data_IF_212403143011
#
_entry.id   IF_212403143011
#
_cell.length_a   1.000
_cell.length_b   1.000
_cell.length_c   1.000
_cell.angle_alpha   90.00
_cell.angle_beta   90.00
_cell.angle_gamma   90.00
#
_symmetry.space_group_name_H-M   'P 1'
#
loop_
_entity.id
_entity.type
_entity.pdbx_description
1 polymer ?
#
# COMPACT_ATOMS: atom_id res chain seq x y z
N UNK A 1 -38.08 10.96 13.43
CA UNK A 1 -37.61 9.57 14.52
C UNK A 1 -36.28 10.15 15.18
N UNK A 2 -36.38 10.08 16.46
CA UNK A 2 -35.22 10.19 17.27
C UNK A 2 -34.74 8.95 17.74
N UNK A 3 -33.79 8.28 16.86
CA UNK A 3 -33.20 7.24 17.36
C UNK A 3 -32.19 7.57 18.48
N UNK A 4 -32.70 6.85 19.71
CA UNK A 4 -32.15 6.93 21.02
C UNK A 4 -32.22 8.02 21.71
N UNK A 5 -33.25 8.66 21.31
CA UNK A 5 -34.22 9.64 22.65
C UNK A 5 -34.43 8.89 24.00
N UNK A 6 -34.36 7.75 24.22
CA UNK A 6 -34.20 6.61 25.29
C UNK A 6 -33.19 6.64 26.13
N UNK A 7 -32.19 6.51 25.49
CA UNK A 7 -30.71 6.61 26.03
C UNK A 7 -30.23 7.42 26.90
N UNK A 8 -29.74 7.56 28.34
CA UNK A 8 -28.89 7.96 28.83
C UNK A 8 -27.48 8.25 28.11
N UNK A 9 -26.80 9.65 28.44
CA UNK A 9 -25.64 9.93 27.88
C UNK A 9 -24.54 8.86 28.34
N UNK A 10 -24.76 8.44 29.18
CA UNK A 10 -23.62 7.18 29.81
C UNK A 10 -24.12 5.58 28.73
N UNK A 11 -24.97 5.23 28.79
CA UNK A 11 -25.79 4.20 28.15
C UNK A 11 -25.10 4.35 26.71
N UNK A 12 -25.01 5.59 25.58
CA UNK A 12 -24.49 6.15 24.33
C UNK A 12 -23.22 5.52 24.75
N UNK A 13 -22.45 6.31 25.72
CA UNK A 13 -21.27 6.27 25.55
C UNK A 13 -20.45 5.33 25.60
N UNK A 14 -20.92 3.97 26.29
CA UNK A 14 -20.91 2.59 26.39
C UNK A 14 -20.77 2.09 25.16
N UNK A 15 -21.94 2.10 24.56
CA UNK A 15 -22.14 1.37 23.57
C UNK A 15 -21.14 2.10 22.61
N UNK A 16 -21.12 3.58 22.38
CA UNK A 16 -20.06 3.86 21.42
C UNK A 16 -18.45 3.76 21.65
N UNK A 17 -17.99 3.15 22.41
CA UNK A 17 -16.51 2.75 23.22
C UNK A 17 -16.84 1.29 22.34
N UNK A 18 -17.35 0.54 22.60
CA UNK A 18 -17.60 -0.68 22.40
C UNK A 18 -17.44 -0.68 20.98
N UNK A 19 -18.55 -0.27 20.02
CA UNK A 19 -18.40 -0.43 18.71
C UNK A 19 -17.22 0.60 18.31
N UNK A 20 -16.52 1.47 18.48
CA UNK A 20 -15.30 1.84 18.39
C UNK A 20 -14.06 0.57 18.49
N UNK A 21 -14.32 -0.12 19.42
CA UNK A 21 -13.09 -1.07 19.84
C UNK A 21 -13.43 -1.97 18.82
N UNK A 22 -14.83 -2.69 18.51
CA UNK A 22 -15.09 -3.86 17.97
C UNK A 22 -14.50 -3.26 16.28
N UNK A 23 -14.80 -2.26 16.03
CA UNK A 23 -14.37 -1.92 14.37
C UNK A 23 -12.69 -1.78 14.70
N UNK A 24 -12.08 -1.53 15.21
CA UNK A 24 -10.57 -1.69 15.33
C UNK A 24 -10.01 -2.76 15.35
N UNK A 25 -10.58 -3.94 16.28
CA UNK A 25 -10.11 -5.15 16.13
C UNK A 25 -10.64 -5.77 14.74
N UNK A 26 -12.12 -5.58 14.17
CA UNK A 26 -12.29 -5.99 12.83
C UNK A 26 -10.88 -5.50 12.00
N UNK A 27 -10.92 -3.83 11.86
CA UNK A 27 -10.00 -3.68 10.97
C UNK A 27 -8.56 -4.19 11.34
N UNK A 28 -7.94 -4.36 12.32
CA UNK A 28 -6.81 -4.69 12.93
C UNK A 28 -6.43 -6.53 12.45
N UNK A 29 -7.34 -7.19 12.88
CA UNK A 29 -7.38 -8.70 12.65
C UNK A 29 -7.83 -9.19 11.17
N UNK A 30 -9.37 -8.66 11.60
CA UNK A 30 -10.45 -9.44 10.14
C UNK A 30 -9.87 -9.75 8.94
N UNK A 31 -9.64 -8.13 8.74
CA UNK A 31 -9.51 -7.38 7.08
C UNK A 31 -7.80 -7.98 6.61
N UNK A 32 -7.39 -7.98 7.26
CA UNK A 32 -5.85 -8.44 7.23
C UNK A 32 -5.69 -9.73 6.47
N UNK A 33 -6.21 -10.88 7.64
CA UNK A 33 -6.54 -12.23 7.41
C UNK A 33 -7.22 -12.43 6.42
N UNK A 34 -8.24 -11.98 5.47
CA UNK A 34 -9.07 -12.12 4.25
C UNK A 34 -8.10 -12.00 2.91
N UNK A 35 -7.38 -11.38 3.47
CA UNK A 35 -6.55 -10.80 2.40
C UNK A 35 -5.38 -11.86 1.97
N UNK A 36 -4.76 -12.69 2.87
CA UNK A 36 -3.64 -13.50 2.56
C UNK A 36 -4.56 -14.09 1.39
N UNK A 37 -3.46 -14.38 0.29
CA UNK A 37 -4.08 -15.26 -0.86
C UNK A 37 -3.72 -16.37 -0.46
N UNK A 38 -4.93 -17.31 -0.79
CA UNK A 38 -4.63 -18.77 -0.67
C UNK A 38 -3.55 -19.27 -1.39
N UNK A 39 -2.65 -19.48 -0.93
CA UNK A 39 -1.14 -20.10 -1.12
C UNK A 39 -1.20 -20.57 -2.37
N UNK A 40 -1.17 -19.99 -3.70
CA UNK A 40 -0.92 -20.62 -4.81
C UNK A 40 0.65 -20.15 -4.56
N UNK A 41 1.03 -21.72 -4.67
CA UNK A 41 2.63 -22.46 -4.74
C UNK A 41 2.93 -22.37 -5.89
N UNK A 42 3.07 -20.50 -6.60
CA UNK A 42 3.54 -20.69 -7.98
C UNK A 42 4.75 -20.90 -8.06
N UNK A 43 5.73 -21.18 -9.34
CA UNK A 43 6.29 -21.79 -10.00
C UNK A 43 8.10 -20.78 -9.51
N UNK A 44 9.04 -21.17 -9.49
CA UNK A 44 9.86 -20.25 -8.39
C UNK A 44 9.95 -18.76 -8.84
N UNK A 45 10.26 -18.35 -7.90
CA UNK A 45 9.65 -16.75 -8.29
C UNK A 45 11.25 -16.05 -8.90
N UNK A 46 11.57 -15.46 -9.50
CA UNK A 46 12.75 -14.68 -10.26
C UNK A 46 13.15 -13.68 -9.09
N UNK A 47 14.21 -13.63 -9.20
CA UNK A 47 14.96 -12.33 -8.38
C UNK A 47 14.43 -11.13 -8.47
N UNK A 48 13.80 -11.02 -10.05
CA UNK A 48 13.13 -9.69 -10.23
C UNK A 48 11.71 -9.65 -9.50
N UNK A 49 10.89 -10.75 -9.79
CA UNK A 49 9.65 -11.22 -9.56
C UNK A 49 10.10 -10.51 -7.76
N UNK A 50 10.38 -11.40 -6.89
CA UNK A 50 11.04 -11.27 -5.45
C UNK A 50 11.48 -9.31 -5.18
N UNK A 51 11.98 -8.77 -5.52
CA UNK A 51 12.36 -7.56 -5.65
C UNK A 51 11.18 -6.22 -5.64
N UNK A 52 10.20 -6.87 -6.90
CA UNK A 52 8.82 -6.40 -6.85
C UNK A 52 7.59 -6.28 -6.09
N UNK A 53 8.13 -7.79 -5.32
CA UNK A 53 6.93 -8.22 -4.17
C UNK A 53 7.71 -7.45 -2.53
N UNK A 54 9.17 -7.45 -2.92
CA UNK A 54 9.73 -6.58 -1.64
C UNK A 54 9.51 -4.80 -1.41
N UNK A 55 9.43 -4.44 -2.66
CA UNK A 55 8.96 -2.78 -2.77
C UNK A 55 8.78 -2.01 -3.98
N UNK A 56 7.90 -3.15 -4.51
CA UNK A 56 7.73 -2.67 -5.90
C UNK A 56 8.51 -1.78 -6.97
N UNK A 57 7.97 -1.16 -7.49
CA UNK A 57 9.15 -0.58 -8.65
C UNK A 57 10.16 -0.33 -8.02
N UNK A 58 10.01 1.03 -7.19
CA UNK A 58 11.73 1.22 -6.54
C UNK A 58 12.24 0.34 -6.45
N UNK A 59 12.25 -0.41 -5.72
CA UNK A 59 13.06 -1.52 -5.15
C UNK A 59 13.63 -2.28 -6.26
N UNK A 60 12.61 -2.90 -7.64
CA UNK A 60 13.07 -3.42 -8.44
C UNK A 60 13.73 -2.95 -9.31
N UNK A 61 13.91 -1.35 -9.53
CA UNK A 61 15.10 -0.43 -9.92
C UNK A 61 16.48 -0.55 -9.18
N UNK A 62 16.06 -0.36 -8.16
CA UNK A 62 17.31 -0.33 -7.31
C UNK A 62 18.48 -1.96 -7.42
N UNK A 63 17.80 -2.43 -7.05
CA UNK A 63 18.24 -3.97 -7.07
C UNK A 63 18.98 -4.58 -8.35
N UNK A 64 18.11 -3.93 -9.59
CA UNK A 64 18.93 -4.41 -10.92
C UNK A 64 19.69 -3.48 -11.17
N UNK A 65 19.86 -2.11 -10.52
CA UNK A 65 21.05 -1.08 -10.92
C UNK A 65 22.21 -1.84 -9.93
N UNK A 66 21.81 -2.76 -8.50
CA UNK A 66 22.71 -3.01 -7.71
C UNK A 66 23.34 -4.07 -8.37
N UNK A 67 22.71 -5.33 -9.32
CA UNK A 67 23.62 -6.09 -9.67
C UNK A 67 24.18 -5.80 -10.91
N UNK A 68 24.07 -5.07 -11.76
CA UNK A 68 24.56 -4.55 -12.83
C UNK A 68 26.03 -3.47 -12.06
N UNK A 69 25.65 -3.13 -11.13
CA UNK A 69 27.32 -2.67 -10.64
C UNK A 69 28.02 -3.92 -10.17
N UNK A 70 27.73 -4.73 -9.26
CA UNK A 70 28.03 -5.63 -8.62
C UNK A 70 28.92 -6.73 -10.21
N UNK A 71 28.13 -6.36 -10.99
CA UNK A 71 28.55 -7.95 -12.39
C UNK A 71 29.70 -6.72 -13.27
N UNK A 72 29.80 -5.61 -12.83
CA UNK A 72 30.83 -4.62 -13.64
C UNK A 72 30.04 -3.76 -14.79
N UNK A 73 29.17 -4.25 -15.22
CA UNK A 73 27.92 -3.63 -15.83
C UNK A 73 28.16 -1.93 -15.98
N UNK A 74 27.95 -1.70 -14.90
CA UNK A 74 27.74 -0.46 -14.85
C UNK A 74 28.72 0.01 -13.64
N UNK A 75 29.71 1.11 -14.13
CA UNK A 75 30.36 1.82 -13.27
C UNK A 75 29.83 3.33 -12.74
N UNK A 76 30.79 3.17 -11.16
CA UNK A 76 29.82 4.76 -10.29
C UNK A 76 29.79 6.03 -10.99
N UNK A 77 28.93 6.54 -10.45
CA UNK A 77 28.43 7.83 -10.98
C UNK A 77 29.48 8.96 -11.11
N UNK A 78 29.57 9.42 -12.49
CA UNK A 78 30.54 10.29 -12.95
C UNK A 78 29.53 11.57 -13.25
N UNK A 79 29.69 12.27 -12.50
CA UNK A 79 29.57 13.47 -12.87
C UNK A 79 27.41 13.47 -12.29
N UNK A 80 27.40 12.31 -11.30
CA UNK A 80 25.71 12.37 -11.24
C UNK A 80 25.29 11.03 -12.39
N UNK A 81 25.89 10.73 -13.75
CA UNK A 81 25.49 9.91 -14.20
C UNK A 81 26.17 8.48 -14.12
N UNK A 82 25.42 7.55 -14.61
CA UNK A 82 26.19 5.90 -14.38
C UNK A 82 26.04 5.58 -16.18
N UNK A 83 27.43 5.00 -15.99
CA UNK A 83 28.10 4.90 -17.46
C UNK A 83 27.74 3.26 -17.44
N UNK A 84 27.90 2.80 -18.86
CA UNK A 84 27.84 1.61 -18.68
C UNK A 84 29.25 1.07 -19.29
N UNK A 85 30.19 0.33 -18.50
CA UNK A 85 31.22 -0.67 -18.69
C UNK A 85 31.35 -1.24 -19.45
N UNK A 86 30.30 -2.56 -19.32
CA UNK A 86 30.12 -3.60 -20.30
C UNK A 86 29.21 -3.66 -20.64
N UNK A 87 28.59 -4.05 -22.13
CA UNK A 87 27.64 -4.82 -22.63
C UNK A 87 26.86 -6.27 -22.61
N UNK A 88 28.14 -6.93 -22.32
CA UNK A 88 28.19 -8.06 -22.98
C UNK A 88 27.56 -8.89 -22.08
N UNK A 89 27.17 -8.89 -20.68
CA UNK A 89 27.65 -9.19 -19.41
C UNK A 89 25.43 -10.28 -19.46
N UNK A 90 25.52 -11.82 -19.21
CA UNK A 90 24.35 -12.23 -19.09
C UNK A 90 23.30 -11.34 -18.05
N UNK A 91 22.59 -10.62 -18.39
CA UNK A 91 21.52 -10.67 -17.77
C UNK A 91 20.51 -10.41 -18.26
N UNK A 92 18.99 -10.28 -17.29
CA UNK A 92 17.53 -10.32 -17.60
C UNK A 92 17.34 -9.35 -18.79
N UNK A 93 16.06 -9.33 -19.09
CA UNK A 93 15.55 -8.51 -19.95
C UNK A 93 15.88 -7.54 -19.92
N UNK A 94 15.04 -6.97 -18.34
CA UNK A 94 15.28 -5.56 -18.01
C UNK A 94 16.71 -4.94 -17.76
N UNK A 95 17.30 -6.17 -17.36
CA UNK A 95 19.49 -5.23 -17.40
C UNK A 95 19.54 -5.17 -19.07
N UNK A 96 19.41 -5.69 -19.98
CA UNK A 96 19.24 -5.61 -21.49
C UNK A 96 19.21 -4.22 -22.05
N UNK A 97 17.98 -3.76 -21.61
CA UNK A 97 17.24 -2.59 -22.19
C UNK A 97 18.44 -1.40 -21.49
N UNK A 98 18.64 -1.38 -20.33
CA UNK A 98 19.60 -0.79 -19.61
C UNK A 98 20.99 -0.29 -20.44
N UNK A 99 21.57 -1.57 -20.55
CA UNK A 99 22.95 -1.79 -21.21
C UNK A 99 22.83 -1.45 -22.49
N UNK A 100 21.78 -1.39 -23.04
CA UNK A 100 21.32 -0.98 -24.44
C UNK A 100 21.74 0.82 -24.39
N UNK A 101 21.46 1.64 -23.40
CA UNK A 101 21.50 2.92 -23.26
C UNK A 101 22.68 3.32 -23.71
N UNK A 102 23.03 3.73 -24.86
CA UNK A 102 24.40 4.57 -25.51
C UNK A 102 24.86 5.59 -25.15
N UNK A 103 24.47 6.47 -23.81
CA UNK A 103 25.13 7.40 -23.33
C UNK A 103 24.53 7.52 -21.40
N UNK A 104 25.77 8.54 -20.92
CA UNK A 104 25.69 8.13 -19.54
C UNK A 104 23.78 8.62 -19.03
N UNK A 105 23.46 7.68 -17.98
CA UNK A 105 22.03 7.85 -17.62
C UNK A 105 22.25 7.97 -16.60
N UNK A 106 21.46 9.48 -16.24
CA UNK A 106 20.29 9.75 -14.65
C UNK A 106 20.28 8.42 -13.91
N UNK A 107 20.59 8.26 -12.82
CA UNK A 107 19.98 7.32 -11.63
C UNK A 107 18.02 7.41 -11.90
N UNK A 108 17.71 8.78 -12.03
CA UNK A 108 16.43 8.69 -12.04
C UNK A 108 15.77 8.79 -13.47
N UNK A 109 16.30 8.82 -14.82
CA UNK A 109 16.40 8.63 -16.16
C UNK A 109 16.16 6.86 -16.18
N UNK A 110 17.26 6.03 -15.30
CA UNK A 110 17.20 4.87 -14.97
C UNK A 110 16.34 4.01 -14.47
N UNK A 111 15.36 4.32 -13.68
CA UNK A 111 13.86 4.55 -13.00
C UNK A 111 13.11 4.52 -13.89
N UNK A 112 13.15 5.65 -14.94
CA UNK A 112 11.69 5.86 -15.75
C UNK A 112 11.72 4.68 -16.85
N UNK A 113 12.92 4.69 -17.32
CA UNK A 113 13.32 3.59 -18.32
C UNK A 113 12.70 2.42 -17.95
N UNK A 114 13.30 1.96 -16.53
CA UNK A 114 13.06 0.63 -15.85
C UNK A 114 11.73 0.19 -15.59
N UNK A 115 10.72 1.32 -15.61
CA UNK A 115 9.39 1.62 -14.46
C UNK A 115 8.45 0.56 -15.71
N UNK A 116 8.23 0.58 -17.32
CA UNK A 116 7.35 -0.23 -18.16
C UNK A 116 7.96 -1.75 -17.78
N UNK A 117 8.76 -1.90 -17.34
CA UNK A 117 9.38 -3.40 -17.38
C UNK A 117 8.92 -4.04 -15.89
N UNK A 118 9.42 -3.13 -14.57
CA UNK A 118 8.19 -3.42 -13.70
C UNK A 118 6.96 -3.51 -13.84
N UNK A 119 6.93 -2.74 -14.68
CA UNK A 119 4.57 -2.83 -14.38
C UNK A 119 4.29 -4.05 -15.40
N UNK A 120 5.22 -4.58 -15.97
CA UNK A 120 5.06 -5.59 -16.54
C UNK A 120 5.34 -7.04 -15.92
N UNK A 121 6.37 -7.38 -14.99
CA UNK A 121 7.20 -7.58 -13.58
C UNK A 121 4.90 -7.50 -12.50
N UNK A 122 5.29 -6.67 -12.70
CA UNK A 122 3.69 -6.28 -11.69
C UNK A 122 2.92 -6.88 -12.37
N UNK A 123 2.30 -6.76 -13.53
CA UNK A 123 0.98 -7.46 -13.87
C UNK A 123 1.10 -8.58 -13.96
N UNK A 124 2.39 -9.35 -14.44
CA UNK A 124 2.64 -11.03 -13.87
C UNK A 124 1.85 -11.61 -12.79
N UNK A 125 2.47 -10.62 -11.65
CA UNK A 125 2.76 -10.86 -10.38
C UNK A 125 0.87 -11.09 -9.73
N UNK A 126 0.41 -10.40 -10.20
CA UNK A 126 -1.03 -9.76 -10.05
C UNK A 126 -2.19 -10.70 -10.46
N UNK A 127 -1.65 -10.99 -11.71
CA UNK A 127 -2.51 -12.40 -12.57
C UNK A 127 -1.96 -13.37 -11.90
N UNK A 128 -1.03 -13.75 -11.35
CA UNK A 128 -0.50 -14.96 -10.37
C UNK A 128 -1.17 -14.98 -9.29
N UNK A 129 -1.84 -13.56 -8.66
CA UNK A 129 -2.38 -13.37 -7.51
C UNK A 129 -1.77 -13.47 -6.56
N UNK A 130 -0.44 -13.24 -6.31
CA UNK A 130 0.89 -12.66 -5.62
C UNK A 130 0.83 -11.20 -5.15
N UNK A 131 0.35 -10.28 -6.12
CA UNK A 131 0.23 -9.22 -5.76
C UNK A 131 -1.29 -8.31 -5.84
N UNK A 132 -1.84 -8.07 -4.63
CA UNK A 132 -3.28 -7.45 -4.39
C UNK A 132 -3.55 -6.67 -5.74
N UNK A 133 -4.80 -6.85 -6.53
CA UNK A 133 -5.48 -5.75 -7.25
C UNK A 133 -6.01 -4.74 -6.83
N UNK A 134 -5.26 -3.30 -7.63
CA UNK A 134 -5.43 -1.82 -7.04
C UNK A 134 -7.20 -1.95 -6.53
N UNK A 135 -8.24 -2.94 -7.38
CA UNK A 135 -9.52 -2.42 -7.04
C UNK A 135 -9.55 -3.11 -5.41
N UNK A 136 -9.18 -4.34 -5.55
CA UNK A 136 -9.08 -5.22 -4.48
C UNK A 136 -8.80 -3.99 -3.02
N UNK A 137 -7.38 -3.31 -3.15
CA UNK A 137 -6.86 -2.39 -2.47
C UNK A 137 -8.15 -1.52 -1.99
N UNK A 138 -8.35 -1.07 -3.03
CA UNK A 138 -9.14 0.47 -2.61
C UNK A 138 -10.64 -0.47 -1.79
N UNK A 139 -11.08 -1.10 -2.22
CA UNK A 139 -12.55 -2.00 -1.59
C UNK A 139 -11.88 -2.52 -0.26
N UNK A 140 -10.78 -2.55 0.19
CA UNK A 140 -10.26 -2.85 1.57
C UNK A 140 -10.12 -1.85 2.40
N UNK A 141 -9.75 -0.95 1.78
CA UNK A 141 -9.07 0.69 2.80
C UNK A 141 -10.98 1.01 2.81
N UNK A 142 -11.69 1.02 1.68
CA UNK A 142 -12.96 1.36 2.23
C UNK A 142 -13.80 0.79 3.39
N UNK A 143 -13.63 -0.33 2.93
CA UNK A 143 -14.25 -1.21 4.52
C UNK A 143 -13.33 -1.02 5.81
N UNK A 144 -12.09 -0.46 5.75
CA UNK A 144 -11.63 -0.59 6.73
C UNK A 144 -12.02 0.83 7.48
N UNK A 145 -12.44 2.05 6.84
CA UNK A 145 -12.32 3.12 6.52
C UNK A 145 -14.19 3.69 7.36
N UNK A 146 -14.77 2.75 6.73
CA UNK A 146 -16.29 3.05 6.69
C UNK A 146 -16.98 2.83 7.90
N UNK A 147 -16.32 1.88 8.91
CA UNK A 147 -17.03 1.57 9.97
C UNK A 147 -16.66 3.26 11.02
N UNK A 148 -15.57 3.52 11.08
CA UNK A 148 -14.93 4.91 11.55
C UNK A 148 -15.65 6.14 11.05
N UNK A 149 -15.94 6.18 9.81
CA UNK A 149 -16.72 7.35 8.99
C UNK A 149 -18.33 7.31 9.74
N UNK A 150 -18.85 6.27 9.86
CA UNK A 150 -20.02 5.88 10.23
C UNK A 150 -20.31 6.30 11.72
N UNK A 151 -19.55 5.53 12.49
CA UNK A 151 -19.45 5.87 13.82
C UNK A 151 -19.20 8.00 13.94
N UNK A 152 -18.53 8.61 13.63
CA UNK A 152 -18.17 9.78 13.27
C UNK A 152 -19.29 10.45 12.93
N UNK A 153 -20.34 10.37 11.75
CA UNK A 153 -21.37 10.51 11.77
C UNK A 153 -22.40 10.47 12.64
N UNK A 154 -22.50 9.40 13.72
CA UNK A 154 -23.28 9.18 14.62
C UNK A 154 -23.19 9.67 15.70
N UNK A 155 -21.68 10.34 15.98
CA UNK A 155 -21.85 10.72 16.95
C UNK A 155 -22.01 12.46 16.80
N UNK A 156 -21.68 12.61 15.75
CA UNK A 156 -22.17 14.36 15.05
C UNK A 156 -23.58 14.00 15.46
N UNK A 157 -24.16 13.37 14.79
CA UNK A 157 -25.61 13.57 15.46
C UNK A 157 -26.00 13.85 16.52
N UNK A 158 -25.29 12.81 17.90
CA UNK A 158 -25.61 12.63 18.74
C UNK A 158 -25.60 14.23 19.66
N UNK A 159 -24.48 14.71 19.32
CA UNK A 159 -23.53 15.90 19.67
C UNK A 159 -24.48 17.01 19.45
N UNK A 160 -25.42 17.22 18.19
CA UNK A 160 -26.06 17.84 17.50
C UNK A 160 -27.65 18.11 18.74
N UNK A 161 -28.16 16.42 18.84
CA UNK A 161 -29.40 16.51 19.58
C UNK A 161 -29.31 16.82 20.68
N UNK A 162 -28.17 16.17 21.65
CA UNK A 162 -27.88 16.57 23.39
C UNK A 162 -27.57 18.43 23.40
N UNK A 163 -26.62 18.54 22.35
CA UNK A 163 -26.97 20.21 22.85
C UNK A 163 -28.22 21.08 22.33
N UNK A 164 -29.03 20.61 21.43
CA UNK A 164 -30.60 20.73 21.54
C UNK A 164 -30.98 21.01 22.57
N UNK A 165 -30.99 19.91 23.23
CA UNK A 165 -31.86 19.52 24.90
C UNK A 165 -31.19 19.89 25.98
N UNK A 166 -30.01 20.48 26.02
CA UNK A 166 -28.83 21.40 27.32
C UNK A 166 -28.17 20.22 27.41
N UNK A 167 -28.33 18.95 27.25
CA UNK A 167 -27.40 18.11 28.08
C UNK A 167 -25.71 18.19 27.80
N UNK A 168 -25.26 17.48 28.53
CA UNK A 168 -23.55 17.93 28.65
C UNK A 168 -23.01 16.86 27.80
N UNK A 169 -22.94 17.29 26.44
CA UNK A 169 -22.24 16.68 25.47
C UNK A 169 -20.56 16.66 25.38
N UNK A 170 -20.04 17.73 26.50
CA UNK A 170 -18.28 17.55 26.65
C UNK A 170 -17.50 16.07 26.08
N UNK A 171 -18.02 15.33 26.83
CA UNK A 171 -17.64 13.73 26.58
C UNK A 171 -17.39 13.40 24.85
N UNK A 172 -18.07 13.75 24.30
CA UNK A 172 -18.40 13.05 22.99
C UNK A 172 -17.74 13.90 21.76
N UNK A 173 -17.19 15.15 22.63
CA UNK A 173 -16.28 16.22 21.35
C UNK A 173 -14.76 15.42 21.65
N UNK A 174 -14.49 15.20 22.89
CA UNK A 174 -13.27 14.32 22.98
C UNK A 174 -12.98 12.76 22.37
N UNK A 175 -13.72 12.23 22.01
CA UNK A 175 -14.10 10.78 21.53
C UNK A 175 -14.31 10.87 19.56
N UNK A 176 -14.63 12.01 19.59
CA UNK A 176 -14.64 12.61 17.97
C UNK A 176 -13.27 12.98 17.58
#
# INVERSE_FOLDING_TARGET
MQLFSSWTGSDFLFFYITLLGLSAVAAWWWIPAQLRPAGRHGDALDAEDLAVLAGGRNRFADSLLADLFVRGGLVGPIAGKLEVAQRSIPVGPAGKVLLAYGAPISLGDAHKVLAAHAERVSARLRRAGLLLRLDELVRLRWLSIAPFIALLLIGIYRQRAGSALGEPTGYLVILL
#
